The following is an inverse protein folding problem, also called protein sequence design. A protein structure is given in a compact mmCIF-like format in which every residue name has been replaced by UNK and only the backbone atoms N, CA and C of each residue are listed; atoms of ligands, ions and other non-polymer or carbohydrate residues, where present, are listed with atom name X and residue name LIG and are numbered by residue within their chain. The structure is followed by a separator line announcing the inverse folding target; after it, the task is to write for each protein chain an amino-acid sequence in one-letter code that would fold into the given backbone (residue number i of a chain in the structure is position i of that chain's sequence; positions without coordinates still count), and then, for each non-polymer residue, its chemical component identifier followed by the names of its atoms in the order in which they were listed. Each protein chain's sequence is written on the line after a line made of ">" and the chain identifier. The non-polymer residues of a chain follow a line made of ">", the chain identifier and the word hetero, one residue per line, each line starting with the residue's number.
data_IF_884888291994
#
_entry.id   IF_884888291994
#
_cell.length_a   1.000
_cell.length_b   1.000
_cell.length_c   1.000
_cell.angle_alpha   90.00
_cell.angle_beta   90.00
_cell.angle_gamma   90.00
#
_symmetry.space_group_name_H-M   'P 1'
#
loop_
_entity.id
_entity.type
_entity.pdbx_description
1 polymer ?
#
# COMPACT_ATOMS: atom_id res chain seq x y z
N UNK A 1 11.44 -7.84 -17.52
CA UNK A 1 11.21 -9.39 -16.98
C UNK A 1 10.12 -10.24 -17.53
N UNK A 2 10.61 -11.14 -18.39
CA UNK A 2 9.55 -12.30 -19.08
C UNK A 2 8.86 -13.21 -17.76
N UNK A 3 7.79 -12.99 -17.26
CA UNK A 3 7.41 -13.57 -16.02
C UNK A 3 6.95 -14.31 -17.03
N UNK A 4 7.41 -16.06 -16.83
CA UNK A 4 6.67 -17.58 -17.48
C UNK A 4 5.36 -17.90 -16.34
N UNK A 5 4.27 -17.76 -17.13
CA UNK A 5 3.24 -17.74 -16.64
C UNK A 5 1.75 -18.63 -17.18
N UNK A 6 1.55 -19.37 -16.45
CA UNK A 6 0.36 -20.78 -16.79
C UNK A 6 -0.43 -20.21 -17.97
N UNK A 7 -1.17 -21.16 -18.41
CA UNK A 7 -2.39 -20.93 -19.23
C UNK A 7 -3.73 -20.37 -19.04
N UNK A 8 -3.19 -20.40 -17.77
CA UNK A 8 -4.90 -19.91 -16.94
C UNK A 8 -4.79 -18.85 -16.34
N UNK A 9 -3.35 -18.19 -16.48
CA UNK A 9 -3.34 -16.38 -15.92
C UNK A 9 -3.53 -15.61 -17.73
N UNK A 10 -3.26 -16.75 -18.63
CA UNK A 10 -3.87 -16.00 -19.80
C UNK A 10 -5.31 -15.99 -20.49
N UNK A 11 -5.94 -17.14 -19.46
CA UNK A 11 -7.54 -17.48 -19.85
C UNK A 11 -7.97 -15.89 -18.53
N UNK A 12 -7.41 -15.44 -17.81
CA UNK A 12 -8.13 -14.32 -16.85
C UNK A 12 -7.63 -13.19 -17.49
N UNK A 13 -6.74 -12.59 -18.03
CA UNK A 13 -6.13 -12.03 -18.58
C UNK A 13 -7.24 -11.87 -19.74
N UNK A 14 -7.46 -12.66 -20.67
CA UNK A 14 -8.97 -12.62 -22.04
C UNK A 14 -10.07 -12.59 -21.53
N UNK A 15 -9.78 -12.79 -20.22
CA UNK A 15 -11.75 -12.34 -19.62
C UNK A 15 -11.23 -10.58 -18.73
N UNK A 16 -10.48 -10.49 -18.31
CA UNK A 16 -10.50 -8.64 -17.97
C UNK A 16 -10.31 -8.03 -19.07
N UNK A 17 -9.83 -8.47 -20.23
CA UNK A 17 -10.04 -7.04 -21.26
C UNK A 17 -10.99 -7.14 -21.77
N UNK A 18 -11.57 -8.60 -21.77
CA UNK A 18 -13.36 -8.47 -22.19
C UNK A 18 -14.37 -7.79 -21.27
N UNK A 19 -13.97 -7.79 -20.34
CA UNK A 19 -15.04 -7.89 -19.25
C UNK A 19 -15.31 -6.69 -17.95
N UNK A 20 -13.72 -6.00 -18.42
CA UNK A 20 -13.22 -5.05 -17.80
C UNK A 20 -13.63 -5.12 -16.02
N UNK A 21 -13.35 -3.93 -15.54
CA UNK A 21 -13.69 -3.41 -13.89
C UNK A 21 -12.55 -3.71 -12.68
N UNK A 22 -13.36 -4.20 -11.65
CA UNK A 22 -12.53 -3.91 -10.82
C UNK A 22 -12.28 -5.77 -10.19
N UNK A 23 -10.92 -6.00 -9.87
CA UNK A 23 -10.00 -7.39 -9.95
C UNK A 23 -9.73 -7.57 -8.36
N UNK A 24 -9.90 -7.96 -7.52
CA UNK A 24 -9.17 -7.92 -6.25
C UNK A 24 -8.42 -9.20 -6.36
N UNK A 25 -7.33 -9.64 -6.00
CA UNK A 25 -6.05 -10.35 -6.18
C UNK A 25 -6.11 -10.92 -4.36
N UNK A 26 -6.53 -11.90 -4.01
CA UNK A 26 -6.78 -12.56 -2.84
C UNK A 26 -5.64 -13.84 -2.79
N UNK A 27 -4.86 -14.34 -1.82
CA UNK A 27 -3.97 -15.31 -1.54
C UNK A 27 -3.48 -15.17 -0.37
N UNK A 28 -2.76 -15.84 0.13
CA UNK A 28 -1.35 -16.15 0.90
C UNK A 28 -0.29 -15.37 0.87
N UNK A 29 0.67 -14.90 2.10
CA UNK A 29 1.62 -14.16 1.53
C UNK A 29 2.52 -15.34 0.86
N UNK A 30 3.13 -14.99 -0.24
CA UNK A 30 4.41 -15.79 -1.01
C UNK A 30 3.30 -16.62 -2.22
N UNK A 31 1.98 -16.17 -2.22
CA UNK A 31 1.41 -16.98 -3.35
C UNK A 31 1.62 -16.50 -4.51
N UNK A 32 2.36 -15.42 -5.21
CA UNK A 32 2.68 -14.71 -6.27
C UNK A 32 1.96 -13.37 -6.72
N UNK A 33 0.57 -13.04 -6.12
CA UNK A 33 0.06 -11.98 -6.04
C UNK A 33 0.35 -11.04 -6.78
N UNK A 34 1.66 -10.30 -6.14
CA UNK A 34 2.08 -8.79 -6.94
C UNK A 34 2.80 -9.45 -8.21
N UNK A 35 3.21 -10.49 -8.57
CA UNK A 35 3.44 -10.87 -9.71
C UNK A 35 2.83 -11.38 -11.20
N UNK A 36 1.44 -11.37 -10.21
CA UNK A 36 0.61 -11.53 -11.49
C UNK A 36 -0.25 -10.40 -11.62
N UNK A 37 -0.39 -9.92 -10.72
CA UNK A 37 -0.42 -7.92 -10.74
C UNK A 37 0.50 -7.70 -11.86
N UNK A 38 1.82 -7.83 -11.54
CA UNK A 38 2.76 -7.02 -12.42
C UNK A 38 2.26 -7.66 -14.39
N UNK A 39 1.93 -9.04 -14.27
CA UNK A 39 1.91 -9.82 -15.38
C UNK A 39 0.31 -9.28 -15.80
N UNK A 40 -0.41 -9.05 -15.52
CA UNK A 40 -1.90 -8.42 -16.10
C UNK A 40 -1.22 -7.02 -16.55
N UNK A 41 -0.84 -6.28 -15.81
CA UNK A 41 -0.29 -4.59 -16.00
C UNK A 41 0.42 -5.11 -17.52
N UNK A 42 1.29 -5.15 -17.25
CA UNK A 42 2.25 -5.79 -18.58
C UNK A 42 1.36 -5.86 -20.03
N UNK A 43 1.08 -7.33 -19.83
CA UNK A 43 -0.29 -7.97 -21.25
C UNK A 43 -1.64 -6.97 -21.31
N UNK A 44 -1.95 -6.70 -19.90
CA UNK A 44 -3.68 -5.97 -20.74
C UNK A 44 -3.47 -4.31 -21.11
N UNK A 45 -1.73 -3.50 -20.83
CA UNK A 45 -1.58 -2.09 -21.14
C UNK A 45 -1.01 -2.39 -22.99
N UNK A 46 -0.41 -3.93 -23.27
CA UNK A 46 0.31 -4.04 -24.50
C UNK A 46 -0.79 -4.43 -25.31
N UNK A 47 -2.24 -4.82 -24.82
CA UNK A 47 -3.42 -4.97 -25.78
C UNK A 47 -4.53 -3.63 -25.68
N UNK A 48 -3.65 -2.58 -25.18
CA UNK A 48 -4.32 -1.24 -25.55
C UNK A 48 -5.35 -0.64 -23.78
N UNK A 49 -5.17 -1.89 -23.16
CA UNK A 49 -6.05 -1.33 -21.94
C UNK A 49 -5.63 -0.66 -20.93
N UNK A 50 -6.60 0.25 -20.41
CA UNK A 50 -6.11 1.48 -19.36
C UNK A 50 -6.00 0.61 -18.01
N UNK A 51 -5.11 0.34 -17.13
CA UNK A 51 -5.17 -0.64 -15.77
C UNK A 51 -4.57 0.57 -14.97
N UNK A 52 -5.32 0.59 -13.95
CA UNK A 52 -5.34 0.74 -12.69
C UNK A 52 -4.82 -0.09 -12.03
N UNK A 53 -3.74 -0.08 -10.85
CA UNK A 53 -3.11 -0.48 -9.58
C UNK A 53 -3.47 0.28 -8.22
N UNK A 54 -4.57 -0.34 -7.47
CA UNK A 54 -4.42 -0.12 -6.10
C UNK A 54 -3.49 -1.27 -5.18
N UNK A 55 -2.32 -0.97 -5.01
CA UNK A 55 -1.59 -1.85 -4.36
C UNK A 55 -1.24 -1.23 -2.73
N UNK A 56 -2.39 -2.12 -1.93
CA UNK A 56 -3.05 -2.39 -1.17
C UNK A 56 -1.83 -3.45 0.04
N UNK A 57 -0.68 -3.70 -0.03
CA UNK A 57 -0.06 -4.16 0.61
C UNK A 57 0.74 -3.64 1.53
N UNK A 58 0.30 -3.03 2.52
CA UNK A 58 1.05 -1.91 3.59
C UNK A 58 2.06 -2.59 4.15
N UNK A 59 2.36 -3.83 3.64
CA UNK A 59 3.54 -4.43 4.45
C UNK A 59 4.77 -4.67 3.21
N UNK A 60 4.88 -5.32 2.19
CA UNK A 60 5.40 -5.74 1.33
C UNK A 60 4.86 -4.75 -0.13
N UNK A 61 4.40 -3.77 -0.31
CA UNK A 61 4.03 -3.13 -1.40
C UNK A 61 5.31 -3.04 -2.32
N UNK A 62 4.86 -2.87 -3.61
CA UNK A 62 5.68 -3.21 -4.88
C UNK A 62 5.63 -1.30 -5.62
N UNK A 63 4.73 -1.41 -4.98
CA UNK A 63 4.14 0.32 -5.91
C UNK A 63 4.68 2.04 -4.99
N UNK A 64 4.44 1.66 -3.79
CA UNK A 64 4.79 2.77 -3.00
C UNK A 64 5.79 2.10 -1.49
N UNK A 65 6.22 3.31 -0.97
CA UNK A 65 6.97 2.67 0.02
C UNK A 65 5.98 1.98 1.16
N UNK A 66 6.75 1.40 2.56
CA UNK A 66 6.21 0.54 3.20
C UNK A 66 5.02 1.47 3.84
N UNK A 67 3.84 0.95 4.88
CA UNK A 67 3.49 1.46 5.40
C UNK A 67 1.80 2.54 4.66
N UNK A 68 2.09 2.09 3.55
CA UNK A 68 0.90 3.04 2.53
C UNK A 68 0.17 2.14 1.71
N UNK A 69 -0.69 2.47 1.43
CA UNK A 69 -1.81 2.14 0.33
C UNK A 69 -0.76 2.65 -1.11
N UNK A 70 -0.53 2.59 -2.11
CA UNK A 70 -0.41 2.34 -3.53
C UNK A 70 -1.61 2.85 -4.69
N UNK A 71 -1.27 3.86 -5.20
CA UNK A 71 -2.51 4.20 -6.68
C UNK A 71 -1.66 4.70 -7.92
N UNK A 72 -1.99 3.93 -8.87
CA UNK A 72 -1.21 4.25 -10.41
C UNK A 72 -1.90 3.38 -11.33
N UNK A 73 -1.63 4.38 -12.57
CA UNK A 73 -2.39 4.55 -13.75
C UNK A 73 -0.98 3.90 -15.18
N UNK A 74 -1.47 3.19 -15.55
CA UNK A 74 -0.47 2.70 -16.79
C UNK A 74 -1.86 2.28 -17.94
N UNK A 75 -0.67 3.26 -18.97
CA UNK A 75 -1.36 3.53 -20.25
C UNK A 75 -0.55 2.59 -21.18
N UNK A 76 0.49 2.26 -20.84
CA UNK A 76 1.59 1.09 -22.07
C UNK A 76 2.63 0.31 -20.64
N UNK A 77 3.07 -0.33 -21.01
CA UNK A 77 4.18 -1.23 -20.33
C UNK A 77 5.37 -0.03 -18.96
N UNK A 78 4.93 -0.37 -18.04
CA UNK A 78 5.91 0.31 -16.72
C UNK A 78 6.90 -0.22 -16.90
N UNK A 79 8.00 0.33 -16.91
CA UNK A 79 9.34 0.32 -16.68
C UNK A 79 9.56 0.12 -14.95
N UNK A 80 9.01 -0.76 -14.30
CA UNK A 80 9.30 -0.76 -13.10
C UNK A 80 10.26 -0.06 -12.37
N UNK A 81 11.78 -0.09 -12.98
CA UNK A 81 12.65 0.48 -12.39
C UNK A 81 12.98 2.20 -12.69
N UNK A 82 12.04 2.79 -13.41
CA UNK A 82 11.85 3.95 -14.11
C UNK A 82 10.76 4.67 -13.47
N UNK A 83 10.02 5.06 -12.45
CA UNK A 83 9.21 6.05 -11.57
C UNK A 83 8.90 6.90 -12.43
N UNK A 84 8.42 7.04 -13.69
CA UNK A 84 8.17 8.16 -14.52
C UNK A 84 7.04 9.34 -14.06
N UNK A 85 6.26 8.42 -13.18
CA UNK A 85 5.88 9.55 -11.91
C UNK A 85 5.83 8.88 -10.84
N UNK A 86 5.37 9.51 -9.34
CA UNK A 86 5.54 8.41 -8.18
C UNK A 86 3.81 8.41 -8.28
N UNK A 87 3.77 7.23 -7.28
CA UNK A 87 2.36 6.89 -7.48
C UNK A 87 1.59 7.74 -6.08
N UNK A 88 0.72 7.30 -6.37
CA UNK A 88 -0.04 8.71 -5.05
C UNK A 88 0.02 7.49 -3.94
N UNK A 89 -0.30 7.95 -3.15
CA UNK A 89 0.01 7.12 -1.51
C UNK A 89 -1.20 7.70 -0.80
N UNK A 90 -1.55 6.74 -0.08
CA UNK A 90 -1.79 6.92 0.94
C UNK A 90 -1.51 6.55 2.48
N UNK A 91 -1.34 7.12 3.22
CA UNK A 91 -0.59 6.43 4.67
C UNK A 91 -1.49 5.96 5.48
N UNK A 92 -1.11 4.60 6.26
CA UNK A 92 -2.14 3.43 6.90
C UNK A 92 -1.30 3.22 8.05
N UNK A 93 0.34 4.04 8.01
CA UNK A 93 0.60 4.35 9.46
C UNK A 93 1.37 2.65 10.11
N UNK A 94 0.71 1.66 9.52
CA UNK A 94 1.26 0.26 9.70
C UNK A 94 1.84 -0.91 8.28
N UNK A 95 2.87 -1.46 9.05
CA UNK A 95 3.29 -2.43 7.92
C UNK A 95 2.50 -3.85 8.11
N UNK A 96 1.30 -4.13 8.76
CA UNK A 96 0.12 -5.11 9.01
C UNK A 96 -1.10 -4.17 8.92
N UNK A 97 -2.43 -4.94 8.44
CA UNK A 97 -3.47 -4.44 8.49
C UNK A 97 -4.13 -4.65 9.88
N UNK A 98 -3.52 -5.38 10.83
CA UNK A 98 -4.23 -5.81 12.41
C UNK A 98 -4.14 -4.47 13.05
N UNK A 99 -5.17 -4.33 14.05
CA UNK A 99 -4.89 -2.83 14.66
C UNK A 99 -5.93 -1.61 13.53
N UNK A 100 -5.69 -1.86 12.30
CA UNK A 100 -5.55 -0.68 11.75
C UNK A 100 -6.79 -0.97 10.39
N UNK A 101 -7.83 -1.88 10.60
CA UNK A 101 -8.78 -1.91 9.18
C UNK A 101 -9.00 -0.99 8.92
N UNK A 102 -9.51 0.20 10.34
CA UNK A 102 -10.82 1.18 9.51
C UNK A 102 -10.23 2.03 8.44
N UNK A 103 -8.26 2.34 8.85
CA UNK A 103 -7.68 3.34 8.13
C UNK A 103 -7.10 2.74 6.98
N UNK A 104 -6.74 1.22 7.08
CA UNK A 104 -6.77 0.58 5.61
C UNK A 104 -7.90 0.65 4.87
N UNK A 105 -9.17 0.46 5.11
CA UNK A 105 -10.59 -0.22 4.78
C UNK A 105 -10.31 1.82 3.59
N UNK A 106 -10.49 2.79 4.83
CA UNK A 106 -10.44 3.58 4.08
C UNK A 106 -9.25 4.31 2.98
N UNK A 107 -8.47 3.74 2.85
CA UNK A 107 -7.19 4.00 2.15
C UNK A 107 -7.69 3.29 0.81
N UNK A 108 -7.86 1.61 1.15
CA UNK A 108 -8.56 1.38 -0.12
C UNK A 108 -9.26 1.69 -1.16
N UNK A 109 -10.38 2.27 -0.37
CA UNK A 109 -11.79 3.17 -1.21
C UNK A 109 -11.44 4.51 -1.88
N UNK A 110 -10.64 5.62 -1.07
CA UNK A 110 -10.06 6.28 -1.75
C UNK A 110 -9.22 6.00 -2.89
N UNK A 111 -8.60 5.28 -3.01
CA UNK A 111 -7.53 4.92 -4.20
C UNK A 111 -8.44 4.34 -5.31
N UNK A 112 -9.33 3.41 -4.64
CA UNK A 112 -10.36 2.47 -6.21
C UNK A 112 -11.11 3.90 -6.33
N UNK A 113 -11.91 4.85 -5.52
CA UNK A 113 -12.67 6.17 -6.42
C UNK A 113 -11.48 7.05 -7.13
N UNK A 114 -10.62 7.02 -6.90
CA UNK A 114 -9.58 7.63 -7.94
C UNK A 114 -9.69 7.51 -9.74
N UNK A 115 -9.49 5.68 -9.32
CA UNK A 115 -9.86 5.35 -10.76
C UNK A 115 -11.12 5.67 -11.56
N UNK A 116 -11.78 6.14 -11.17
CA UNK A 116 -13.32 6.51 -11.64
C UNK A 116 -12.60 8.10 -12.20
N UNK A 117 -12.05 8.96 -12.34
CA UNK A 117 -11.94 10.22 -12.89
C UNK A 117 -10.50 9.75 -13.78
N UNK A 118 -10.02 8.70 -13.03
CA UNK A 118 -8.83 8.33 -14.26
C UNK A 118 -8.99 7.57 -15.58
N UNK A 119 -10.45 7.30 -16.02
CA UNK A 119 -10.82 6.13 -17.43
C UNK A 119 -9.63 5.20 -17.26
N UNK A 120 -9.17 4.19 -16.23
CA UNK A 120 -8.74 3.01 -16.20
C UNK A 120 -10.23 2.03 -16.31
N UNK A 121 -9.66 1.32 -17.04
CA UNK A 121 -11.07 0.04 -17.73
C UNK A 121 -10.75 -1.67 -16.74
N UNK A 122 -9.66 -1.70 -16.23
CA UNK A 122 -8.94 -2.76 -15.20
C UNK A 122 -8.82 -1.63 -14.06
N UNK A 123 -9.10 -2.31 -12.85
CA UNK A 123 -8.82 -1.91 -11.62
C UNK A 123 -8.50 -3.13 -11.07
N UNK A 124 -6.99 -3.32 -10.71
CA UNK A 124 -6.20 -4.37 -10.19
C UNK A 124 -6.43 -4.08 -8.42
N UNK A 125 -6.63 -4.79 -7.68
CA UNK A 125 -6.44 -4.18 -6.26
C UNK A 125 -5.65 -5.33 -5.24
N UNK A 126 -4.11 -5.09 -5.68
CA UNK A 126 -3.34 -6.06 -5.06
C UNK A 126 -3.33 -6.14 -3.44
N UNK A 127 -3.24 -6.97 -2.64
CA UNK A 127 -4.21 -7.46 -1.02
C UNK A 127 -2.90 -8.07 -0.51
N UNK A 128 -2.72 -7.74 0.91
CA UNK A 128 -2.16 -8.10 2.01
C UNK A 128 -2.26 -9.66 2.15
N UNK A 129 -1.10 -10.35 1.88
CA UNK A 129 -0.93 -11.78 2.42
C UNK A 129 -1.96 -12.15 3.81
N UNK A 130 -2.55 -11.45 4.51
CA UNK A 130 -3.22 -11.44 5.98
C UNK A 130 -4.86 -11.98 5.50
N UNK A 131 -4.16 -13.36 5.53
CA UNK A 131 -6.38 -14.00 5.36
C UNK A 131 -6.04 -15.37 6.47
N UNK A 132 -5.37 -15.05 7.10
CA UNK A 132 -5.59 -16.21 8.47
C UNK A 132 -6.08 -16.36 9.70
N UNK A 133 -6.98 -17.11 10.25
CA UNK A 133 -7.93 -15.85 11.01
C UNK A 133 -8.86 -15.35 10.41
N UNK A 134 -9.79 -15.13 11.87
CA UNK A 134 -11.39 -14.56 11.45
C UNK A 134 -11.36 -13.30 11.09
N UNK A 135 -10.26 -12.51 11.94
CA UNK A 135 -9.85 -11.21 11.46
C UNK A 135 -9.00 -10.91 10.22
N UNK A 136 -8.75 -12.14 9.38
CA UNK A 136 -8.31 -11.76 7.92
C UNK A 136 -9.40 -12.27 6.95
N UNK A 137 -10.19 -13.25 7.33
CA UNK A 137 -11.52 -13.23 6.61
C UNK A 137 -12.11 -12.14 6.78
N UNK A 138 -12.71 -10.86 7.68
CA UNK A 138 -13.30 -10.29 7.76
C UNK A 138 -12.81 -9.00 7.30
N UNK A 139 -11.73 -9.21 7.31
CA UNK A 139 -10.86 -7.63 6.84
C UNK A 139 -11.19 -7.92 4.90
N UNK A 140 -10.78 -9.21 4.22
CA UNK A 140 -10.90 -8.88 2.77
C UNK A 140 -12.71 -9.42 2.37
N UNK A 141 -13.44 -9.96 3.59
CA UNK A 141 -15.22 -9.76 3.57
C UNK A 141 -15.28 -8.40 3.28
N UNK A 142 -15.01 -7.05 4.09
CA UNK A 142 -15.57 -6.03 3.90
C UNK A 142 -14.78 -5.14 3.08
N UNK A 143 -13.28 -5.65 2.27
CA UNK A 143 -12.86 -4.93 0.48
C UNK A 143 -14.36 -5.39 -0.59
N UNK A 144 -14.39 -6.65 -0.02
CA UNK A 144 -15.33 -7.38 -1.49
C UNK A 144 -16.53 -6.39 -1.09
N UNK A 145 -17.09 -6.13 -0.30
CA UNK A 145 -18.25 -5.49 0.20
C UNK A 145 -18.28 -4.22 -0.30
N UNK A 146 -17.13 -3.64 0.11
CA UNK A 146 -16.66 -1.89 0.27
C UNK A 146 -16.68 -1.51 -1.29
N UNK A 147 -15.73 -2.52 -1.74
CA UNK A 147 -15.64 -2.53 -3.31
C UNK A 147 -16.48 -3.12 -4.48
N UNK A 148 -17.17 -3.43 -4.12
CA UNK A 148 -18.33 -4.52 -5.30
C UNK A 148 -17.52 -5.01 -6.38
N UNK A 149 -16.50 -5.91 -6.57
CA UNK A 149 -15.51 -5.94 -7.48
C UNK A 149 -16.00 -6.61 -8.48
N UNK A 150 -16.24 -7.10 -9.79
CA UNK A 150 -16.43 -8.26 -10.61
C UNK A 150 -15.64 -9.05 -10.58
N UNK A 151 -14.25 -9.31 -9.95
CA UNK A 151 -13.66 -10.21 -10.38
C UNK A 151 -12.69 -10.58 -8.81
N UNK A 152 -12.98 -11.87 -8.08
CA UNK A 152 -12.22 -12.38 -7.15
C UNK A 152 -11.22 -13.32 -7.89
N UNK A 153 -9.63 -12.86 -7.87
CA UNK A 153 -8.54 -13.76 -8.28
C UNK A 153 -7.98 -14.39 -7.03
N UNK A 154 -8.21 -15.29 -7.21
CA UNK A 154 -7.63 -16.24 -5.96
C UNK A 154 -6.45 -17.30 -6.37
N UNK A 155 -5.53 -16.95 -5.92
CA UNK A 155 -3.91 -17.84 -6.06
C UNK A 155 -3.83 -18.19 -4.26
N UNK A 156 -3.80 -19.91 -4.68
CA UNK A 156 -3.66 -20.41 -2.96
C UNK A 156 -2.66 -21.64 -3.63
N UNK A 157 -1.99 -22.38 -2.38
CA UNK A 157 -0.62 -23.14 -2.80
C UNK A 157 -1.46 -24.29 -1.99
N UNK A 158 -2.77 -24.31 -0.76
CA UNK A 158 -3.51 -25.82 -0.81
C UNK A 158 -4.91 -25.16 -0.68
N UNK A 159 -5.50 -24.94 0.58
CA UNK A 159 -6.91 -24.57 0.94
C UNK A 159 -6.91 -23.27 2.29
N UNK A 160 -5.75 -22.61 2.17
CA UNK A 160 -5.53 -21.57 2.82
C UNK A 160 -6.33 -20.52 2.61
N UNK A 161 -7.31 -19.93 1.67
CA UNK A 161 -8.31 -19.29 1.21
C UNK A 161 -9.94 -19.69 1.25
N UNK A 162 -10.12 -20.98 0.94
CA UNK A 162 -11.35 -21.61 1.00
C UNK A 162 -12.18 -21.33 1.76
N UNK A 163 -12.08 -20.85 3.42
CA UNK A 163 -12.75 -20.50 4.23
C UNK A 163 -13.42 -18.94 3.62
N UNK A 164 -12.47 -18.27 3.35
CA UNK A 164 -13.22 -17.25 2.89
C UNK A 164 -13.98 -17.30 1.19
N UNK A 165 -13.10 -18.25 0.63
CA UNK A 165 -14.31 -18.26 -0.68
C UNK A 165 -15.62 -18.61 -0.33
N UNK A 166 -15.64 -20.03 0.33
CA UNK A 166 -17.25 -20.22 0.42
C UNK A 166 -17.70 -19.59 1.62
N UNK A 167 -17.39 -18.22 2.11
CA UNK A 167 -18.46 -17.26 2.21
C UNK A 167 -18.63 -16.60 1.28
N UNK A 168 -17.97 -16.47 0.29
CA UNK A 168 -18.46 -15.50 -1.17
C UNK A 168 -19.02 -16.48 -2.41
N UNK A 169 -19.49 -17.79 -1.71
CA UNK A 169 -20.27 -18.64 -2.57
C UNK A 169 -21.63 -18.75 -2.95
N UNK A 170 -22.70 -18.58 -3.76
CA UNK A 170 -23.99 -18.56 -4.08
C UNK A 170 -24.19 -17.17 -5.33
N UNK A 171 -25.05 -16.66 -5.24
CA UNK A 171 -25.67 -16.06 -6.14
C UNK A 171 -24.80 -14.72 -5.86
N UNK A 172 -23.37 -14.45 -6.19
CA UNK A 172 -22.75 -13.34 -5.91
C UNK A 172 -22.56 -12.44 -7.34
N UNK A 173 -22.61 -11.54 -7.35
CA UNK A 173 -22.39 -10.03 -8.05
C UNK A 173 -21.02 -10.17 -9.11
N UNK A 174 -20.35 -11.19 -8.26
CA UNK A 174 -18.78 -11.23 -9.11
C UNK A 174 -18.20 -12.62 -9.67
N UNK A 175 -17.31 -12.49 -10.26
CA UNK A 175 -16.84 -14.04 -10.79
C UNK A 175 -15.65 -14.26 -10.08
N UNK A 176 -15.72 -16.14 -9.38
CA UNK A 176 -14.15 -16.39 -9.02
C UNK A 176 -13.16 -16.97 -9.74
N UNK A 177 -12.31 -16.37 -10.05
CA UNK A 177 -11.20 -17.08 -11.11
C UNK A 177 -9.83 -17.62 -10.01
N UNK A 178 -9.84 -19.04 -10.23
CA UNK A 178 -9.14 -19.49 -9.47
C UNK A 178 -7.74 -19.87 -10.08
N UNK A 179 -6.83 -19.05 -9.92
CA UNK A 179 -5.10 -19.63 -10.55
C UNK A 179 -4.03 -20.15 -10.48
N UNK A 180 -3.67 -20.73 -10.98
CA UNK A 180 -2.38 -21.79 -10.17
C UNK A 180 -1.01 -20.90 -9.51
N UNK A 181 -0.59 -21.44 -9.50
CA UNK A 181 0.74 -20.38 -8.66
C UNK A 181 1.91 -20.43 -10.17
N UNK A 182 2.88 -19.37 -10.04
CA UNK A 182 3.44 -19.89 -11.54
C UNK A 182 4.97 -19.95 -10.30
N UNK A 183 5.77 -21.19 -10.73
CA UNK A 183 6.87 -21.31 -10.51
C UNK A 183 8.20 -20.99 -10.21
N UNK A 184 8.21 -19.58 -10.98
CA UNK A 184 9.44 -18.45 -10.35
C UNK A 184 8.96 -17.67 -8.82
N UNK A 185 7.86 -18.33 -8.65
CA UNK A 185 7.19 -17.09 -6.98
C UNK A 185 7.91 -17.80 -5.65
N UNK A 186 9.07 -17.47 -5.40
CA UNK A 186 10.01 -17.76 -4.38
C UNK A 186 9.62 -17.02 -3.07
N UNK A 187 9.70 -17.89 -1.83
CA UNK A 187 8.70 -17.33 -0.63
C UNK A 187 10.31 -16.57 -0.07
N UNK A 188 9.76 -15.84 1.04
CA UNK A 188 10.66 -14.73 1.37
C UNK A 188 10.70 -14.81 3.24
N UNK A 189 11.15 -14.97 3.51
CA UNK A 189 12.07 -15.00 4.75
C UNK A 189 10.96 -14.06 5.70
N UNK A 190 10.96 -13.74 6.95
CA UNK A 190 10.78 -12.69 7.53
C UNK A 190 12.11 -12.05 7.60
N UNK A 191 13.43 -12.27 7.68
CA UNK A 191 14.03 -11.16 7.70
C UNK A 191 14.67 -10.85 6.22
N UNK A 192 14.31 -11.26 5.18
CA UNK A 192 14.48 -10.99 4.13
C UNK A 192 13.00 -10.01 3.69
N UNK A 193 11.70 -9.78 4.33
CA UNK A 193 10.89 -9.35 4.45
C UNK A 193 10.99 -7.96 4.54
N UNK A 194 11.93 -7.86 5.80
CA UNK A 194 12.14 -6.50 6.71
C UNK A 194 13.40 -5.94 6.00
N UNK A 195 14.18 -6.70 5.64
CA UNK A 195 15.53 -6.17 4.51
C UNK A 195 14.93 -5.58 3.60
N UNK A 196 13.91 -6.13 2.59
CA UNK A 196 12.99 -5.16 1.20
C UNK A 196 12.68 -4.29 2.16
N UNK A 197 11.16 -4.20 3.08
CA UNK A 197 11.60 -2.73 4.06
C UNK A 197 11.86 -1.62 4.05
N UNK A 198 13.07 -2.12 4.93
CA UNK A 198 14.43 -1.16 4.72
C UNK A 198 14.76 -0.88 3.60
N UNK A 199 15.37 -1.46 2.65
CA UNK A 199 15.66 -0.92 1.32
C UNK A 199 14.73 0.33 0.70
N UNK A 200 13.39 -0.16 0.70
CA UNK A 200 12.09 0.38 0.05
C UNK A 200 12.06 1.44 1.12
N UNK A 201 12.24 2.00 1.98
CA UNK A 201 12.49 3.27 3.16
C UNK A 201 13.76 4.11 2.39
N UNK A 202 14.88 3.21 2.57
CA UNK A 202 15.83 3.72 1.81
C UNK A 202 15.90 4.74 0.69
N UNK A 203 15.53 4.10 -0.47
CA UNK A 203 15.00 4.16 -2.15
C UNK A 203 14.13 5.54 -1.63
N UNK A 204 13.22 5.90 -1.31
CA UNK A 204 12.05 6.63 -0.91
C UNK A 204 12.41 7.71 -0.29
N UNK A 205 13.30 7.57 0.45
CA UNK A 205 14.17 8.76 1.36
C UNK A 205 14.94 9.72 0.67
N UNK A 206 15.42 8.29 -0.08
CA UNK A 206 17.13 8.86 -1.12
C UNK A 206 17.27 10.50 -0.84
N UNK A 207 16.66 11.02 -1.49
CA UNK A 207 16.52 12.28 -2.16
C UNK A 207 15.54 13.11 -1.22
N UNK A 208 16.09 13.20 -0.14
CA UNK A 208 14.98 13.77 0.73
C UNK A 208 15.96 14.94 1.55
N UNK A 209 15.43 15.69 2.08
CA UNK A 209 15.91 17.35 2.67
C UNK A 209 15.20 17.26 4.10
N UNK A 210 15.45 18.08 4.98
CA UNK A 210 15.31 18.87 6.35
C UNK A 210 14.23 19.65 5.86
N UNK A 211 13.02 19.41 6.03
CA UNK A 211 11.88 20.62 6.07
C UNK A 211 11.81 21.22 7.56
N UNK A 212 11.60 22.39 8.03
CA UNK A 212 11.17 23.09 9.49
C UNK A 212 9.74 23.38 8.68
N UNK A 213 8.77 22.97 9.89
CA UNK A 213 7.64 22.99 9.62
C UNK A 213 7.10 23.52 11.37
N UNK A 214 6.22 25.15 11.29
CA UNK A 214 5.53 25.15 12.24
C UNK A 214 4.54 24.86 12.11
N UNK A 215 3.96 24.40 13.72
CA UNK A 215 2.81 23.32 13.72
C UNK A 215 1.72 23.85 14.61
N UNK A 216 1.56 25.05 14.77
CA UNK A 216 0.88 26.00 15.41
C UNK A 216 -0.89 25.55 14.97
N UNK A 217 -0.72 25.73 13.40
CA UNK A 217 -1.67 26.17 12.67
C UNK A 217 -2.17 24.14 11.72
N UNK A 218 -1.40 23.59 12.44
CA UNK A 218 -1.62 22.08 11.60
C UNK A 218 -2.24 21.07 12.52
N UNK A 219 -3.52 20.88 12.47
CA UNK A 219 -3.82 19.59 13.04
C UNK A 219 -2.58 17.70 12.95
N UNK A 220 -2.67 17.85 14.12
CA UNK A 220 -1.97 16.21 14.43
C UNK A 220 -3.15 15.23 14.94
N UNK A 221 -3.16 14.24 13.91
CA UNK A 221 -3.79 12.95 14.34
C UNK A 221 -3.35 12.01 14.25
N UNK A 222 -3.44 10.91 14.97
CA UNK A 222 -3.51 9.17 14.65
C UNK A 222 -2.51 9.14 16.42
N UNK A 223 -2.23 8.06 16.51
CA UNK A 223 -1.47 7.78 18.18
C UNK A 223 -0.19 7.23 17.53
N UNK A 224 0.41 7.36 18.97
CA UNK A 224 1.61 6.55 19.11
C UNK A 224 1.52 6.04 20.72
N UNK A 225 1.94 4.01 20.30
CA UNK A 225 1.38 3.36 21.50
C UNK A 225 3.17 3.58 21.91
N UNK A 226 3.23 3.53 23.44
CA UNK A 226 4.20 2.82 23.87
C UNK A 226 4.56 1.06 23.91
N UNK A 227 5.49 0.90 24.53
CA UNK A 227 6.10 -0.49 24.10
C UNK A 227 4.86 -1.22 25.21
N UNK A 228 4.16 -0.83 26.07
CA UNK A 228 2.97 -1.50 27.19
C UNK A 228 2.07 -1.20 26.05
N UNK A 229 1.93 -0.33 25.32
CA UNK A 229 0.19 -0.55 24.46
C UNK A 229 -0.21 0.56 25.07
N UNK A 230 0.35 2.14 25.38
CA UNK A 230 -0.50 2.56 25.80
C UNK A 230 -0.01 4.10 25.26
N UNK A 231 -1.24 4.74 24.89
CA UNK A 231 -1.19 6.18 24.33
C UNK A 231 -0.47 6.95 24.85
N UNK A 232 1.10 7.45 24.13
CA UNK A 232 1.87 8.30 24.61
C UNK A 232 1.11 9.86 24.30
N UNK A 233 1.06 10.81 24.66
CA UNK A 233 0.56 12.32 24.78
C UNK A 233 1.08 12.99 23.21
N UNK A 234 1.03 13.71 22.80
CA UNK A 234 1.04 13.65 21.32
C UNK A 234 2.85 14.93 21.37
N UNK A 235 3.03 15.16 22.58
CA UNK A 235 4.16 16.31 22.85
C UNK A 235 5.48 15.79 23.01
N UNK A 236 5.24 14.39 23.37
CA UNK A 236 6.08 13.05 23.34
C UNK A 236 6.29 12.34 22.31
N UNK A 237 5.29 11.94 21.57
CA UNK A 237 5.37 11.43 20.19
C UNK A 237 6.27 11.99 19.32
N UNK A 238 5.62 13.72 19.28
CA UNK A 238 6.93 14.40 18.30
C UNK A 238 7.95 14.61 19.11
N UNK A 239 8.85 14.15 20.00
CA UNK A 239 9.74 13.97 20.66
C UNK A 239 10.83 12.58 19.46
N UNK A 240 10.13 12.03 19.63
CA UNK A 240 10.55 10.77 18.96
C UNK A 240 11.29 10.90 17.88
N UNK A 241 12.55 10.73 17.58
CA UNK A 241 13.96 11.13 16.57
C UNK A 241 13.24 9.47 15.70
N UNK A 242 12.94 9.76 14.56
CA UNK A 242 12.82 8.49 13.46
C UNK A 242 11.31 8.47 13.34
N UNK A 243 10.74 8.70 13.96
CA UNK A 243 9.47 8.41 13.95
C UNK A 243 8.64 8.79 12.41
N UNK A 244 7.92 8.04 12.01
CA UNK A 244 7.09 7.67 10.70
C UNK A 244 5.61 8.68 10.66
N UNK A 245 6.00 9.36 9.46
CA UNK A 245 4.30 10.52 9.65
C UNK A 245 3.99 10.80 8.28
N UNK A 246 3.00 10.43 8.32
CA UNK A 246 1.99 10.93 7.21
C UNK A 246 1.78 12.96 7.04
N UNK A 247 2.53 13.26 5.88
CA UNK A 247 2.03 14.72 5.59
C UNK A 247 0.99 15.32 4.72
N UNK A 248 -0.23 15.66 5.02
CA UNK A 248 -1.52 15.83 4.07
C UNK A 248 -1.66 16.95 4.12
N UNK A 249 -2.51 17.29 3.33
CA UNK A 249 -2.87 18.79 2.75
C UNK A 249 -4.19 18.70 3.48
N UNK A 250 -5.04 20.21 3.17
CA UNK A 250 -6.40 19.95 3.86
C UNK A 250 -7.46 19.51 3.08
N UNK A 251 -7.63 18.63 2.83
CA UNK A 251 -8.20 17.65 1.48
C UNK A 251 -7.75 16.00 2.53
N UNK A 252 -7.05 15.68 3.34
CA UNK A 252 -6.71 14.62 3.77
C UNK A 252 -5.85 13.72 2.84
N UNK A 253 -5.41 14.79 1.83
CA UNK A 253 -4.49 13.95 0.89
C UNK A 253 -3.46 13.88 1.44
N UNK A 254 -2.42 12.37 1.42
CA UNK A 254 -1.27 12.20 1.74
C UNK A 254 -0.43 12.42 0.55
N UNK A 255 0.17 13.98 0.88
CA UNK A 255 1.40 14.44 0.05
C UNK A 255 2.78 13.87 -0.04
N UNK A 256 3.37 13.08 1.14
CA UNK A 256 4.57 12.70 1.35
C UNK A 256 4.27 11.98 2.97
N UNK A 257 5.51 10.94 2.76
CA UNK A 257 6.24 10.59 4.37
C UNK A 257 6.85 11.23 4.62
N UNK A 258 7.22 11.30 6.07
CA UNK A 258 8.14 12.23 6.65
C UNK A 258 8.76 11.45 7.86
N UNK A 259 9.82 12.08 8.13
CA UNK A 259 10.85 11.46 9.71
C UNK A 259 10.88 12.35 10.57
N UNK A 260 10.40 12.12 11.77
CA UNK A 260 10.32 13.21 12.86
C UNK A 260 12.18 13.34 13.06
N UNK A 261 12.77 14.43 13.02
CA UNK A 261 14.35 14.58 13.28
C UNK A 261 14.19 15.47 14.70
N UNK A 262 13.24 16.09 15.11
CA UNK A 262 13.39 16.61 15.91
C UNK A 262 12.13 18.22 16.36
N UNK A 263 12.35 18.13 17.52
CA UNK A 263 10.63 19.25 17.84
C UNK A 263 10.91 20.00 18.97
N UNK A 264 11.35 21.33 18.58
CA UNK A 264 11.36 22.22 19.46
C UNK A 264 10.21 23.18 20.02
N UNK A 265 9.49 22.45 20.88
CA UNK A 265 8.38 22.25 21.68
C UNK A 265 7.90 24.40 22.23
N UNK A 266 9.30 25.11 22.62
CA UNK A 266 9.10 25.86 22.88
C UNK A 266 8.76 27.17 21.95
N UNK A 267 8.97 26.85 20.71
CA UNK A 267 8.90 27.16 19.12
C UNK A 267 8.03 26.84 18.39
N UNK A 268 7.62 25.65 19.08
CA UNK A 268 6.40 24.68 18.13
C UNK A 268 7.16 24.84 16.88
N UNK A 269 7.95 24.34 16.47
CA UNK A 269 8.74 23.76 15.69
C UNK A 269 9.00 22.47 15.35
N UNK A 270 9.08 21.86 14.43
CA UNK A 270 9.23 20.30 14.15
C UNK A 270 10.22 20.12 12.39
N UNK A 271 11.15 19.50 12.84
CA UNK A 271 11.93 19.21 11.40
C UNK A 271 11.74 17.59 11.23
N UNK A 272 11.10 17.89 9.86
CA UNK A 272 10.83 16.39 9.23
C UNK A 272 12.14 16.46 8.47
N UNK A 273 12.20 15.22 8.03
CA UNK A 273 12.93 14.74 6.75
C UNK A 273 12.14 13.84 5.94
N UNK A 274 12.12 14.66 5.14
CA UNK A 274 10.42 14.12 3.95
C UNK A 274 11.21 14.43 2.49
N UNK A 275 10.43 13.54 1.17
CA UNK A 275 11.01 14.10 0.09
C UNK A 275 10.18 15.82 -1.07
N UNK A 276 9.08 15.69 0.07
CA UNK A 276 8.70 16.78 -0.13
C UNK A 276 9.10 18.25 0.48
N UNK A 277 9.20 18.81 -1.05
CA UNK A 277 9.86 20.34 -1.41
C UNK A 277 8.81 21.48 -0.90
N UNK A 278 7.56 21.18 -1.04
CA UNK A 278 6.92 22.32 -0.84
C UNK A 278 5.84 22.09 0.38
N UNK A 279 6.72 22.19 1.43
CA UNK A 279 6.19 22.08 2.92
C UNK A 279 5.08 22.57 3.33
N UNK A 280 4.81 24.19 2.72
CA UNK A 280 3.60 24.70 3.20
C UNK A 280 2.11 24.56 2.91
N UNK A 281 2.52 23.26 2.19
CA UNK A 281 0.93 22.48 1.61
C UNK A 281 0.33 21.86 2.78
N UNK A 282 1.20 21.16 3.53
CA UNK A 282 0.88 20.77 5.19
C UNK A 282 -0.08 21.27 6.03
N UNK A 283 -1.07 20.74 6.25
CA UNK A 283 -2.30 21.19 7.12
C UNK A 283 -2.21 19.73 8.19
N UNK A 284 -1.83 18.74 7.97
CA UNK A 284 -2.57 17.66 9.33
C UNK A 284 -1.24 16.80 8.98
N UNK A 285 -0.46 16.86 10.14
CA UNK A 285 0.79 15.49 10.25
C UNK A 285 -0.46 14.52 10.60
N UNK A 286 -0.18 12.94 10.32
CA UNK A 286 -0.45 11.97 10.54
C UNK A 286 0.36 10.91 11.36
N UNK A 287 0.48 10.85 12.45
CA UNK A 287 1.49 9.90 13.66
C UNK A 287 1.06 8.09 13.49
N UNK A 288 2.47 7.91 13.64
CA UNK A 288 2.36 6.47 13.29
C UNK A 288 3.23 5.82 14.93
N UNK A 289 3.21 4.43 14.76
CA UNK A 289 3.96 4.05 16.06
C UNK A 289 5.43 3.41 15.35
N UNK A 290 5.52 3.81 13.80
CA UNK A 290 6.28 2.86 12.96
C UNK A 290 7.88 3.92 13.39
N UNK A 291 8.83 3.34 13.54
CA UNK A 291 10.21 4.21 13.54
C UNK A 291 11.13 3.35 12.47
N UNK A 292 11.35 4.68 11.60
CA UNK A 292 12.39 4.05 10.53
C UNK A 292 13.80 4.77 11.04
N UNK A 293 14.94 3.86 10.55
CA UNK A 293 16.16 4.28 10.79
C UNK A 293 16.81 3.81 10.09
N UNK A 294 17.62 5.35 9.12
CA UNK A 294 18.22 5.45 7.58
C UNK A 294 19.55 5.30 7.71
N UNK A 295 20.13 4.62 7.26
CA UNK A 295 21.76 4.58 7.60
C UNK A 295 23.14 5.87 6.76
N UNK A 296 21.93 6.96 6.67
CA UNK A 296 23.17 7.89 6.44
C UNK A 296 22.96 8.59 7.88
N UNK A 297 22.67 8.63 8.84
CA UNK A 297 22.81 8.76 10.43
C UNK A 297 24.19 9.12 10.75
N UNK A 298 25.19 9.23 10.26
CA UNK A 298 26.77 8.49 10.96
C UNK A 298 27.30 9.94 10.96
N UNK A 299 27.03 10.84 9.31
CA UNK A 299 27.51 11.66 9.22
C UNK A 299 27.35 13.06 8.97
N UNK A 300 26.53 13.23 9.54
CA UNK A 300 25.96 15.10 10.47
C UNK A 300 25.18 15.36 11.58
N UNK A 301 26.33 15.11 12.27
CA UNK A 301 25.77 15.91 13.52
C UNK A 301 26.56 17.18 13.33
#
# INVERSE_FOLDING_TARGET
>A
MEIIAPEEWYTALDILEKEKGIAILLGATDTGKSTLAKFLIFNLCQRGVKVALVDADIGQSFLGPPATIGFSVFKSDPVWEVVLSPPEIFFVGSTTPEGHFQIHLKGVKRMVDKTVSSGAEVILVDTTGFILGEAGKELKRRKIDLLSPKFLIALQKDSEIEPLLELCQGNSPYEILRLPLSDQVKPRTMEGRRVYRINKFQDYFKHSVIQELTIENIQIEGEVLDPNGDILPTDWALKINGLLIGLKDSQDETLALGVIRNYFGEKKLLRVFTPLQDIQKVKTIQLSSLKVILLYEEERV
#
